data_IF_879888445495
#
_entry.id   IF_879888445495
#
_cell.length_a   1.000
_cell.length_b   1.000
_cell.length_c   1.000
_cell.angle_alpha   90.00
_cell.angle_beta   90.00
_cell.angle_gamma   90.00
#
_symmetry.space_group_name_H-M   'P 1'
#
loop_
_entity.id
_entity.type
_entity.pdbx_description
1 polymer ?
#
# COMPACT_ATOMS: atom_id res chain seq x y z
N UNK A 1 7.38 -1.36 13.68
CA UNK A 1 5.67 -0.66 13.74
C UNK A 1 4.93 -0.86 14.37
N UNK A 2 5.67 -1.14 15.84
CA UNK A 2 4.62 -0.91 17.10
C UNK A 2 5.24 0.43 17.81
N UNK A 3 3.46 0.54 18.34
CA UNK A 3 2.37 0.14 18.35
C UNK A 3 1.50 0.42 17.48
N UNK A 4 0.33 -0.41 17.29
CA UNK A 4 -0.65 -0.14 16.42
C UNK A 4 -2.10 -0.16 17.14
N UNK A 5 -2.87 0.41 16.69
CA UNK A 5 -4.38 1.08 17.20
C UNK A 5 -5.66 0.07 16.18
N UNK A 6 -5.98 -0.70 16.62
CA UNK A 6 -7.35 -0.97 15.51
C UNK A 6 -8.67 -1.19 15.48
N UNK A 7 -9.46 -1.35 14.64
CA UNK A 7 -10.75 -1.03 14.56
C UNK A 7 -11.26 0.79 14.05
N UNK A 8 -10.55 1.38 14.01
CA UNK A 8 -10.47 2.42 13.37
C UNK A 8 -10.50 3.23 12.06
N UNK A 9 -11.52 4.00 12.09
CA UNK A 9 -11.83 4.50 10.43
C UNK A 9 -11.47 5.76 10.87
N UNK A 10 -10.09 5.94 9.63
CA UNK A 10 -9.01 6.70 9.21
C UNK A 10 -9.60 7.78 8.64
N UNK A 11 -11.25 8.17 8.25
CA UNK A 11 -11.96 9.34 7.70
C UNK A 11 -12.51 9.69 8.80
N UNK A 12 -12.68 9.51 10.00
CA UNK A 12 -12.81 9.99 11.07
C UNK A 12 -12.36 10.79 12.29
N UNK A 13 -12.31 12.22 12.03
CA UNK A 13 -11.45 13.37 13.47
C UNK A 13 -11.52 12.24 14.28
N UNK A 14 -12.50 11.94 15.27
CA UNK A 14 -12.45 10.88 16.61
C UNK A 14 -11.99 9.73 16.16
N UNK A 15 -11.80 8.90 15.47
CA UNK A 15 -11.17 8.29 15.43
C UNK A 15 -9.82 8.16 15.20
N UNK A 16 -9.11 9.46 14.68
CA UNK A 16 -7.70 9.32 14.86
C UNK A 16 -7.24 10.16 15.80
N UNK A 17 -8.12 10.92 16.82
CA UNK A 17 -7.48 11.04 18.16
C UNK A 17 -7.49 9.83 19.12
N UNK A 18 -8.30 9.17 18.92
CA UNK A 18 -8.30 8.09 19.60
C UNK A 18 -7.25 7.10 19.15
N UNK A 19 -6.71 6.75 18.44
CA UNK A 19 -5.93 6.07 17.97
C UNK A 19 -4.12 7.00 17.92
N UNK A 20 -4.37 8.29 17.85
CA UNK A 20 -3.33 8.81 18.59
C UNK A 20 -2.95 9.02 20.22
N UNK A 21 -3.97 9.02 20.75
CA UNK A 21 -3.90 8.60 22.63
C UNK A 21 -3.72 7.27 22.76
N UNK A 22 -4.12 6.10 21.93
CA UNK A 22 -3.81 4.97 22.79
C UNK A 22 -2.63 4.44 21.86
N UNK A 23 -1.83 4.72 20.83
CA UNK A 23 -0.81 4.56 20.51
C UNK A 23 0.38 5.35 21.73
N UNK A 24 0.35 6.81 21.79
CA UNK A 24 1.41 7.02 22.51
C UNK A 24 1.09 6.52 23.89
N UNK A 25 0.09 5.90 24.70
CA UNK A 25 -0.49 5.01 25.84
C UNK A 25 0.33 3.80 25.96
N UNK A 26 0.34 2.76 24.75
CA UNK A 26 1.33 1.79 24.28
C UNK A 26 2.59 2.46 24.09
N UNK A 27 3.35 3.05 23.96
CA UNK A 27 5.07 3.79 24.10
C UNK A 27 4.93 4.08 25.15
N UNK A 28 4.38 4.51 26.19
CA UNK A 28 4.75 4.64 27.52
C UNK A 28 4.57 3.81 28.13
N UNK A 29 3.71 2.67 28.05
CA UNK A 29 3.89 0.79 28.76
C UNK A 29 5.32 0.17 28.30
N UNK A 30 5.40 0.03 26.95
CA UNK A 30 6.65 -0.12 26.54
C UNK A 30 7.81 0.12 27.00
N UNK A 31 7.94 1.34 27.42
CA UNK A 31 9.36 2.05 27.74
C UNK A 31 9.56 1.68 29.13
N UNK A 32 8.12 1.93 30.03
CA UNK A 32 8.12 1.47 31.40
C UNK A 32 8.68 0.10 31.52
N UNK A 33 7.66 -0.63 30.90
CA UNK A 33 8.31 -2.52 30.63
C UNK A 33 9.64 -2.75 30.49
N UNK A 34 10.21 -2.00 29.05
CA UNK A 34 11.69 -2.39 28.81
C UNK A 34 12.97 -1.85 30.04
N UNK A 35 12.30 -0.62 30.83
CA UNK A 35 13.06 -0.15 32.20
C UNK A 35 13.56 -0.93 33.37
N UNK A 36 12.35 -1.97 33.49
CA UNK A 36 12.06 -2.49 34.38
C UNK A 36 12.66 -4.06 34.00
N UNK A 37 12.31 -4.32 33.05
CA UNK A 37 12.69 -5.89 32.75
C UNK A 37 14.47 -6.03 32.19
N UNK A 38 14.66 -5.52 31.54
CA UNK A 38 16.50 -4.88 31.22
C UNK A 38 17.45 -4.23 31.33
N UNK A 39 18.08 -4.20 32.39
CA UNK A 39 18.95 -3.68 33.19
C UNK A 39 19.72 -2.63 32.20
N UNK A 40 20.16 -3.46 31.14
CA UNK A 40 20.48 -2.15 29.89
C UNK A 40 20.04 -1.24 29.21
N UNK A 41 19.03 -1.50 29.81
CA UNK A 41 17.60 -0.20 29.11
C UNK A 41 17.17 0.66 30.35
N UNK A 42 17.49 0.22 31.36
CA UNK A 42 17.42 1.15 32.82
C UNK A 42 17.09 2.58 32.24
N UNK A 43 17.72 3.27 31.39
CA UNK A 43 18.27 4.63 31.31
C UNK A 43 17.64 5.10 29.91
N UNK A 44 16.80 4.09 29.33
CA UNK A 44 16.34 4.55 28.24
C UNK A 44 15.38 5.79 27.99
N UNK A 45 15.79 6.95 27.32
CA UNK A 45 14.39 7.80 27.33
C UNK A 45 13.58 7.61 25.70
N UNK A 46 12.69 8.26 25.60
CA UNK A 46 11.68 9.13 24.39
C UNK A 46 12.82 9.85 23.68
N UNK A 47 13.33 9.40 22.58
CA UNK A 47 13.98 11.13 21.96
C UNK A 47 12.96 11.56 21.21
N UNK A 48 11.96 10.92 20.42
CA UNK A 48 10.96 11.30 19.46
C UNK A 48 9.81 10.53 19.20
N UNK A 49 8.67 11.09 19.32
CA UNK A 49 7.40 10.39 18.52
C UNK A 49 7.49 10.67 17.43
N UNK A 50 6.64 10.02 16.40
CA UNK A 50 6.15 10.80 15.05
C UNK A 50 4.93 11.85 15.44
N UNK A 51 4.62 12.71 14.72
CA UNK A 51 3.53 13.88 15.16
C UNK A 51 2.29 13.65 14.66
N UNK A 52 2.46 12.56 13.86
CA UNK A 52 0.80 11.83 13.79
C UNK A 52 0.73 10.52 13.72
N UNK A 53 0.08 9.90 13.87
CA UNK A 53 -0.72 8.33 14.19
C UNK A 53 0.07 7.95 12.13
N UNK A 54 0.45 6.86 11.79
CA UNK A 54 0.50 6.45 10.24
C UNK A 54 -0.51 5.70 9.83
N UNK A 55 -1.79 5.66 9.10
CA UNK A 55 -2.60 5.24 8.09
C UNK A 55 -2.34 4.56 7.44
N UNK A 56 -2.24 3.15 7.38
CA UNK A 56 -1.42 1.80 6.59
C UNK A 56 -3.03 1.66 5.35
N UNK A 57 -4.39 2.00 5.65
CA UNK A 57 -4.79 1.90 4.61
C UNK A 57 -6.28 2.70 4.84
N UNK A 58 -6.89 3.28 3.85
CA UNK A 58 -7.83 4.03 4.01
C UNK A 58 -8.85 4.18 2.97
N UNK A 59 -8.92 5.05 2.22
CA UNK A 59 -9.61 5.25 0.70
C UNK A 59 -9.01 4.93 -0.11
N UNK A 60 -9.69 3.97 -1.35
CA UNK A 60 -9.36 3.76 -2.56
C UNK A 60 -9.85 4.14 -3.23
N UNK A 61 -9.96 4.87 -4.36
CA UNK A 61 -10.70 4.98 -5.39
C UNK A 61 -11.47 3.78 -6.43
N UNK A 62 -12.34 4.05 -6.93
CA UNK A 62 -13.66 2.98 -8.01
C UNK A 62 -12.80 3.17 -9.58
N UNK A 63 -11.46 2.66 -9.82
CA UNK A 63 -10.89 2.86 -10.88
C UNK A 63 -12.10 1.66 -11.90
N UNK A 64 -11.05 2.11 -13.39
CA UNK A 64 -11.58 1.54 -14.75
C UNK A 64 -11.19 -0.14 -14.04
N UNK A 65 -10.24 -0.41 -13.15
CA UNK A 65 -9.72 -1.92 -12.74
C UNK A 65 -9.48 -1.66 -11.89
N UNK A 66 -10.13 -2.40 -10.82
CA UNK A 66 -10.07 -3.04 -9.03
C UNK A 66 -9.29 -4.53 -9.24
N UNK A 67 -7.92 -4.18 -8.68
CA UNK A 67 -6.79 -5.10 -8.42
C UNK A 67 -7.34 -5.93 -7.70
N UNK A 68 -7.35 -7.31 -8.12
CA UNK A 68 -7.38 -8.07 -6.38
C UNK A 68 -5.96 -8.68 -6.19
N UNK A 69 -6.64 -9.63 -5.32
CA UNK A 69 -5.67 -10.47 -4.87
C UNK A 69 -5.43 -11.42 -5.62
N UNK A 70 -6.30 -12.29 -6.51
CA UNK A 70 -6.39 -13.60 -6.97
C UNK A 70 -5.86 -12.89 -8.56
N UNK A 71 -6.11 -11.90 -8.80
CA UNK A 71 -5.19 -11.65 -10.37
C UNK A 71 -3.64 -10.90 -9.76
N UNK A 72 -3.35 -10.98 -8.78
CA UNK A 72 -1.71 -10.91 -8.05
C UNK A 72 -0.90 -12.25 -8.02
N UNK A 73 -1.89 -13.33 -6.89
CA UNK A 73 -1.51 -14.99 -7.40
C UNK A 73 -1.39 -15.32 -8.46
N UNK A 74 -2.20 -14.98 -9.72
CA UNK A 74 -2.42 -15.82 -10.49
C UNK A 74 -1.44 -15.26 -11.72
N UNK A 75 -0.71 -13.91 -11.40
CA UNK A 75 0.51 -13.44 -12.11
C UNK A 75 -0.13 -12.64 -13.66
N UNK A 76 -1.37 -12.09 -13.63
CA UNK A 76 -2.00 -11.90 -14.35
C UNK A 76 -1.02 -10.66 -15.31
N UNK A 77 -1.02 -11.03 -16.09
CA UNK A 77 -0.65 -10.06 -17.57
C UNK A 77 -1.40 -8.77 -18.02
N UNK A 78 -1.30 -7.51 -17.87
CA UNK A 78 -2.52 -6.93 -18.54
C UNK A 78 -1.52 -6.13 -19.76
N UNK A 79 -2.22 -5.95 -20.98
CA UNK A 79 -1.89 -4.80 -21.82
C UNK A 79 -1.72 -3.67 -21.66
N UNK A 80 -2.23 -3.45 -20.77
CA UNK A 80 -1.94 -1.44 -20.15
C UNK A 80 -0.77 -1.56 -19.06
N UNK A 81 0.13 -2.74 -18.51
CA UNK A 81 0.70 -2.53 -17.73
C UNK A 81 1.45 -1.72 -17.09
N UNK A 82 1.95 -0.75 -16.40
CA UNK A 82 2.69 0.49 -15.93
C UNK A 82 3.86 -0.02 -15.14
N UNK A 83 3.68 -0.90 -14.36
CA UNK A 83 4.18 -1.30 -13.49
C UNK A 83 4.36 -2.59 -12.88
N UNK A 84 5.88 -3.58 -12.46
CA UNK A 84 6.08 -4.74 -12.04
C UNK A 84 6.52 -4.52 -10.82
N UNK A 85 6.16 -5.61 -9.82
CA UNK A 85 6.99 -5.89 -8.41
C UNK A 85 6.64 -6.99 -8.40
N UNK A 86 7.81 -7.41 -7.14
CA UNK A 86 7.55 -8.50 -6.67
C UNK A 86 6.65 -9.12 -5.71
N UNK A 87 5.99 -9.86 -5.39
CA UNK A 87 5.08 -10.73 -4.85
C UNK A 87 5.23 -10.09 -3.31
N UNK A 88 4.82 -9.38 -2.48
CA UNK A 88 4.60 -9.18 -1.79
C UNK A 88 3.93 -8.47 -0.85
N UNK A 89 3.30 -9.31 0.53
CA UNK A 89 2.29 -8.39 1.24
C UNK A 89 2.63 -8.36 2.90
N UNK A 90 2.10 -7.47 2.92
CA UNK A 90 2.31 -6.93 4.44
C UNK A 90 0.99 -6.47 5.08
N UNK A 91 0.60 -7.30 5.27
CA UNK A 91 -0.99 -7.18 6.19
C UNK A 91 -1.10 -8.14 7.68
N UNK A 92 -1.56 -6.74 8.97
CA UNK A 92 -1.45 -6.98 9.72
C UNK A 92 -3.46 -7.41 10.24
N UNK A 93 -3.44 -9.11 10.63
CA UNK A 93 -4.72 -9.35 11.17
C UNK A 93 -5.12 -8.84 12.60
N UNK A 94 -6.05 -7.99 13.17
CA UNK A 94 -6.57 -7.81 13.86
C UNK A 94 -6.30 -9.08 15.52
N UNK A 95 -6.85 -9.93 14.83
CA UNK A 95 -7.09 -11.11 15.39
C UNK A 95 -5.37 -11.99 15.62
N UNK A 96 -4.62 -11.90 15.30
CA UNK A 96 -3.39 -11.75 15.05
C UNK A 96 -2.43 -11.85 16.24
N UNK A 97 -2.27 -10.77 16.44
CA UNK A 97 -2.18 -10.07 17.85
C UNK A 97 -2.59 -10.42 18.78
N UNK A 98 -3.88 -11.05 19.17
CA UNK A 98 -4.50 -11.48 20.49
C UNK A 98 -4.06 -13.01 20.60
N UNK A 99 -3.96 -14.16 19.81
CA UNK A 99 -3.77 -15.27 19.76
C UNK A 99 -2.34 -15.51 20.08
N UNK A 100 -1.72 -15.28 19.07
CA UNK A 100 -0.05 -15.74 19.34
C UNK A 100 0.25 -16.71 18.58
N UNK A 101 -0.65 -17.03 17.55
CA UNK A 101 0.11 -18.17 16.29
C UNK A 101 0.40 -17.90 14.82
N UNK A 102 2.00 -18.22 15.23
CA UNK A 102 2.62 -17.99 13.89
C UNK A 102 2.27 -18.63 12.56
N UNK A 103 0.61 -19.31 12.44
CA UNK A 103 -0.18 -19.86 11.44
C UNK A 103 -0.95 -19.02 10.71
N UNK A 104 -0.95 -18.46 9.63
CA UNK A 104 -1.84 -18.18 8.54
C UNK A 104 -1.08 -18.90 7.64
N UNK A 105 -1.88 -20.14 7.59
CA UNK A 105 -1.67 -20.84 6.36
C UNK A 105 -3.62 -21.40 5.86
N UNK A 106 -3.62 -20.25 5.18
CA UNK A 106 -5.00 -20.81 4.79
C UNK A 106 -6.18 -19.41 4.36
N UNK A 107 -6.49 -19.23 3.07
CA UNK A 107 -7.09 -17.74 3.11
C UNK A 107 -8.42 -17.35 4.06
N UNK A 108 -8.03 -17.69 5.67
CA UNK A 108 -9.08 -16.72 6.17
C UNK A 108 -7.82 -15.72 6.85
N UNK A 109 -8.12 -14.69 6.78
CA UNK A 109 -6.95 -14.13 7.44
C UNK A 109 -6.89 -13.58 8.87
N UNK A 110 -6.62 -14.68 9.74
CA UNK A 110 -5.84 -14.55 10.88
C UNK A 110 -4.99 -14.73 11.50
N UNK A 111 -4.65 -13.59 11.39
CA UNK A 111 -2.75 -13.57 11.81
C UNK A 111 -2.04 -12.93 11.08
N UNK A 112 -0.76 -12.44 11.36
CA UNK A 112 0.24 -11.88 10.29
C UNK A 112 0.56 -12.19 9.28
N UNK A 113 0.51 -11.81 8.07
CA UNK A 113 0.53 -12.18 6.95
C UNK A 113 2.10 -11.29 6.04
N UNK A 114 2.73 -11.88 6.38
CA UNK A 114 4.21 -11.02 6.03
C UNK A 114 5.18 -12.40 5.11
N UNK A 115 4.53 -12.20 3.75
CA UNK A 115 5.04 -12.93 3.21
C UNK A 115 6.48 -12.17 2.11
N UNK A 116 7.72 -12.30 3.07
CA UNK A 116 8.91 -12.13 2.27
C UNK A 116 9.13 -12.25 0.95
N UNK A 117 9.55 -11.75 -0.08
CA UNK A 117 10.39 -11.72 -1.07
C UNK A 117 11.08 -13.06 -1.38
N UNK A 118 10.53 -13.65 -1.15
CA UNK A 118 11.28 -15.59 -0.91
C UNK A 118 11.27 -16.28 -2.78
N UNK A 119 10.17 -16.03 -3.72
CA UNK A 119 10.43 -16.54 -4.92
C UNK A 119 10.02 -15.44 -6.01
N UNK A 120 10.57 -15.71 -7.04
CA UNK A 120 10.88 -14.57 -8.38
C UNK A 120 9.02 -13.96 -9.00
N UNK A 121 7.93 -14.81 -7.88
CA UNK A 121 6.85 -13.96 -8.91
C UNK A 121 6.62 -12.69 -8.85
N UNK A 122 6.02 -12.38 -9.41
CA UNK A 122 5.76 -10.53 -9.77
C UNK A 122 4.33 -10.39 -10.01
N UNK A 123 3.63 -9.37 -9.88
CA UNK A 123 2.67 -8.75 -9.86
C UNK A 123 3.23 -7.69 -10.79
N UNK A 124 1.90 -7.59 -11.88
CA UNK A 124 1.69 -6.41 -12.98
C UNK A 124 0.75 -5.51 -12.28
N UNK A 125 0.74 -3.97 -12.39
CA UNK A 125 -0.19 -3.19 -12.13
C UNK A 125 -0.38 -2.19 -13.36
N UNK A 126 -1.87 -2.55 -13.95
CA UNK A 126 -2.53 -2.18 -14.75
C UNK A 126 -2.72 -0.34 -15.05
N UNK A 127 -2.72 0.05 -15.80
CA UNK A 127 -2.85 1.69 -15.98
C UNK A 127 -4.19 1.96 -15.43
N UNK A 128 -5.44 1.16 -15.83
CA UNK A 128 -6.79 1.59 -15.44
C UNK A 128 -6.98 1.13 -14.11
N UNK A 129 -5.93 0.92 -13.47
CA UNK A 129 -6.37 0.93 -11.50
C UNK A 129 -6.28 2.24 -11.20
N UNK A 130 -5.48 3.24 -12.16
CA UNK A 130 -5.14 4.75 -11.79
C UNK A 130 -6.16 5.68 -12.40
N UNK A 131 -6.92 5.17 -13.03
CA UNK A 131 -7.87 6.13 -13.77
C UNK A 131 -9.58 6.22 -13.17
N UNK A 132 -9.97 7.03 -11.76
CA UNK A 132 -10.97 6.77 -11.89
C UNK A 132 -12.36 6.94 -12.62
N UNK A 133 -13.48 6.19 -12.26
CA UNK A 133 -14.77 5.80 -13.37
C UNK A 133 -15.25 7.31 -13.35
N UNK A 134 -15.46 7.81 -12.72
CA UNK A 134 -16.57 9.26 -12.27
C UNK A 134 -15.74 10.62 -12.93
N UNK A 135 -14.46 10.39 -12.82
CA UNK A 135 -13.57 11.80 -12.84
C UNK A 135 -12.79 11.99 -14.35
N UNK A 136 -12.87 12.38 -15.20
CA UNK A 136 -12.05 12.31 -16.34
C UNK A 136 -10.48 12.95 -16.30
N UNK A 137 -10.16 13.81 -15.47
CA UNK A 137 -9.20 14.81 -15.42
C UNK A 137 -8.68 14.42 -14.18
N UNK A 138 -8.90 13.05 -13.56
CA UNK A 138 -7.78 12.52 -12.35
C UNK A 138 -7.11 11.40 -12.66
N UNK A 139 -6.06 11.26 -11.98
CA UNK A 139 -5.20 9.77 -11.92
C UNK A 139 -5.20 9.61 -10.41
N UNK A 140 -5.15 8.44 -9.58
CA UNK A 140 -4.66 8.18 -8.42
C UNK A 140 -3.12 7.48 -8.46
N UNK A 141 -2.37 7.74 -7.94
CA UNK A 141 -1.19 6.70 -7.80
C UNK A 141 -1.00 6.39 -6.19
N UNK A 142 0.22 5.53 -5.96
CA UNK A 142 0.24 4.84 -4.64
C UNK A 142 -1.13 3.92 -3.84
N UNK A 143 -1.08 4.29 -2.46
CA UNK A 143 -1.65 3.05 -2.01
C UNK A 143 -3.20 3.37 -2.36
N UNK A 144 -3.41 4.63 -2.79
CA UNK A 144 -4.77 4.78 -2.88
C UNK A 144 -5.63 4.39 -4.80
N UNK A 145 -4.87 3.86 -5.42
CA UNK A 145 -5.01 3.14 -6.43
C UNK A 145 -6.74 1.95 -5.73
N UNK A 146 -7.35 1.65 -7.54
CA UNK A 146 -8.47 0.96 -7.29
C UNK A 146 -7.99 -0.77 -7.06
N UNK A 147 -8.22 -1.22 -6.11
CA UNK A 147 -7.68 -2.53 -5.40
C UNK A 147 -9.04 -3.14 -4.34
N UNK A 148 -8.77 -4.26 -4.20
CA UNK A 148 -9.37 -4.66 -2.92
C UNK A 148 -8.19 -4.75 -1.97
N UNK A 149 -9.05 -4.76 -0.76
CA UNK A 149 -8.40 -4.88 0.66
C UNK A 149 -6.97 -5.64 0.67
N UNK A 150 -6.68 -6.82 -0.02
CA UNK A 150 -5.95 -7.47 0.22
C UNK A 150 -4.61 -7.50 -0.61
N UNK A 151 -5.12 -7.03 -1.77
CA UNK A 151 -4.64 -6.59 -2.86
C UNK A 151 -3.12 -5.09 -2.59
N UNK A 152 -4.12 -4.49 -1.78
CA UNK A 152 -3.70 -2.68 -1.34
C UNK A 152 -2.61 -3.60 -0.42
N UNK A 153 -2.44 -4.28 0.67
CA UNK A 153 -1.27 -4.50 1.17
C UNK A 153 0.00 -4.91 0.62
N UNK A 154 -0.04 -5.31 -0.88
CA UNK A 154 0.80 -5.36 -1.97
C UNK A 154 1.30 -4.24 -2.32
N UNK A 155 0.27 -3.18 -3.15
CA UNK A 155 0.48 -2.10 -3.36
C UNK A 155 1.25 -0.90 -2.68
N UNK A 156 0.95 -0.99 -1.95
CA UNK A 156 1.30 0.29 -0.92
C UNK A 156 2.92 0.33 -0.27
N UNK A 157 3.77 -0.66 -1.15
CA UNK A 157 5.32 -0.40 -1.04
C UNK A 157 5.79 0.87 -1.36
N UNK A 158 6.72 1.61 -1.04
CA UNK A 158 7.50 2.79 -1.09
C UNK A 158 7.86 2.68 -2.74
N UNK A 159 8.14 1.75 -2.94
CA UNK A 159 8.68 1.91 -4.37
C UNK A 159 7.83 1.70 -5.58
N UNK A 160 6.64 0.74 -5.04
CA UNK A 160 6.11 1.10 -6.12
C UNK A 160 4.68 1.96 -6.02
N UNK A 161 4.42 2.78 -4.89
CA UNK A 161 3.80 4.04 -5.10
C UNK A 161 4.64 4.73 -6.27
N UNK A 162 6.20 5.20 -6.09
CA UNK A 162 6.78 5.53 -6.59
C UNK A 162 7.10 5.38 -8.32
N UNK A 163 6.87 4.13 -8.14
CA UNK A 163 6.31 3.93 -9.93
C UNK A 163 5.04 4.31 -10.45
N UNK A 164 4.34 4.36 -9.59
CA UNK A 164 2.52 4.34 -9.98
C UNK A 164 2.55 5.88 -9.90
N UNK A 165 3.12 6.77 -9.32
CA UNK A 165 3.49 8.32 -9.39
C UNK A 165 4.17 8.28 -10.65
N UNK A 166 5.16 7.67 -10.84
CA UNK A 166 5.60 8.10 -12.51
C UNK A 166 4.81 7.82 -13.53
N UNK A 167 4.07 7.15 -13.38
CA UNK A 167 3.36 6.67 -14.48
C UNK A 167 2.18 7.23 -14.41
N UNK A 168 1.67 8.08 -13.09
CA UNK A 168 0.91 8.98 -13.51
C UNK A 168 0.97 10.42 -14.21
N UNK A 169 1.82 11.02 -13.77
CA UNK A 169 2.74 11.74 -14.14
C UNK A 169 3.15 11.65 -15.69
N UNK A 170 3.90 10.96 -16.48
CA UNK A 170 3.89 10.58 -17.90
C UNK A 170 2.57 10.76 -18.67
N UNK A 171 1.83 9.86 -18.16
CA UNK A 171 0.28 9.68 -18.67
C UNK A 171 -0.47 10.82 -18.47
N UNK A 172 -0.21 11.69 -17.52
CA UNK A 172 -1.13 13.59 -17.53
C UNK A 172 -0.58 14.04 -18.70
N UNK A 173 0.99 14.08 -18.81
CA UNK A 173 1.50 14.40 -19.66
C UNK A 173 1.42 14.46 -21.12
N UNK A 174 1.26 13.45 -21.26
CA UNK A 174 0.59 12.80 -22.50
C UNK A 174 -0.48 12.97 -22.94
N UNK A 175 -1.75 13.12 -22.17
CA UNK A 175 -2.95 13.37 -21.72
C UNK A 175 -3.84 14.85 -22.10
N UNK A 176 -2.25 15.82 -22.12
CA UNK A 176 -2.07 17.12 -22.35
C UNK A 176 -1.86 17.10 -23.96
N UNK A 177 -0.89 16.84 -23.72
CA UNK A 177 -0.17 16.92 -25.30
C UNK A 177 -0.79 17.02 -26.00
N UNK A 178 -1.81 15.48 -25.67
CA UNK A 178 -2.70 15.01 -27.28
C UNK A 178 -4.00 15.57 -26.93
N UNK A 179 -4.26 16.04 -26.10
CA UNK A 179 -5.77 16.96 -25.82
C UNK A 179 -6.91 15.37 -24.99
N UNK A 180 -6.30 14.93 -24.58
CA UNK A 180 -7.17 13.55 -24.25
C UNK A 180 -7.56 13.78 -22.71
N UNK A 181 -8.56 13.02 -22.38
CA UNK A 181 -9.11 12.57 -21.15
C UNK A 181 -7.98 11.35 -20.47
N UNK A 182 -7.89 11.18 -19.31
CA UNK A 182 -7.28 10.07 -18.92
C UNK A 182 -7.03 8.87 -19.25
N UNK A 183 -8.78 8.32 -19.11
CA UNK A 183 -8.98 7.30 -19.57
C UNK A 183 -8.47 6.85 -21.51
N UNK A 184 -8.08 7.95 -22.08
CA UNK A 184 -8.28 7.58 -23.41
C UNK A 184 -6.53 8.11 -24.14
N UNK A 185 -5.70 7.66 -22.76
CA UNK A 185 -4.73 7.88 -23.08
C UNK A 185 -3.75 6.80 -23.49
N UNK A 186 -2.66 6.94 -24.91
CA UNK A 186 -2.33 6.05 -25.74
C UNK A 186 -1.49 5.51 -24.59
N UNK A 187 -2.09 4.24 -24.72
CA UNK A 187 -0.97 3.08 -23.38
C UNK A 187 0.16 2.64 -23.82
N UNK A 188 0.30 2.08 -25.15
CA UNK A 188 1.67 1.95 -25.68
C UNK A 188 2.47 3.01 -25.64
N UNK A 189 2.41 4.57 -26.17
CA UNK A 189 3.26 5.68 -25.97
C UNK A 189 3.60 5.61 -24.53
N UNK A 190 2.68 5.67 -23.66
CA UNK A 190 3.17 5.72 -22.09
C UNK A 190 3.80 4.37 -21.67
N UNK A 191 3.89 3.34 -22.01
CA UNK A 191 4.88 2.39 -21.75
C UNK A 191 6.10 2.50 -22.20
N UNK A 192 6.65 3.02 -23.51
CA UNK A 192 7.45 3.58 -24.45
C UNK A 192 7.78 4.47 -23.41
N UNK A 193 7.41 5.53 -23.28
CA UNK A 193 8.03 6.74 -22.38
C UNK A 193 8.65 6.22 -20.95
N UNK A 194 7.55 5.01 -19.84
CA UNK A 194 8.61 4.67 -19.17
C UNK A 194 9.74 3.63 -19.15
N UNK A 195 9.51 2.74 -20.17
CA UNK A 195 11.07 1.98 -20.49
C UNK A 195 11.60 2.93 -20.42
N UNK A 196 11.83 4.97 -20.96
CA UNK A 196 12.17 5.55 -21.08
C UNK A 196 13.28 5.88 -19.78
N UNK A 197 12.20 6.16 -19.04
CA UNK A 197 12.44 6.32 -17.49
C UNK A 197 13.04 5.32 -16.70
N UNK A 198 13.46 4.35 -17.27
CA UNK A 198 14.14 2.78 -16.69
C UNK A 198 12.71 2.24 -15.56
N UNK A 199 11.53 2.17 -15.96
CA UNK A 199 10.49 1.57 -15.37
C UNK A 199 10.91 -0.47 -16.46
N UNK A 200 11.13 -0.67 -15.46
CA UNK A 200 10.92 -2.67 -16.22
C UNK A 200 9.40 -3.04 -15.98
N UNK A 201 8.99 -2.66 -17.32
CA UNK A 201 7.75 -3.46 -17.96
C UNK A 201 7.60 -3.89 -19.17
N UNK A 202 6.96 -5.26 -19.18
CA UNK A 202 7.05 -6.19 -20.04
C UNK A 202 6.63 -5.40 -22.05
N UNK A 203 7.08 -5.78 -23.01
CA UNK A 203 7.46 -5.69 -24.34
C UNK A 203 5.53 -5.81 -24.59
#
# INVERSE_FOLDING_TARGET
NYPCAYGLDPTKSEDLTKGEIECRQYIKEIVSYLKSHYEELKDIEIASIAPEIGFRDSRRIVGLHKMTIEEMEAQTHYEDTIAVFPRFYDMLSPDAVMDGDETVKGRGYKGYIYEPIRDERTFEVPYRSLVPVKVKNLLVAGRCISADHVAECGIRAISLCMMTGEAAGVAAGLAVEEKKTMAEVDVKELQKRLRKCNINIPE
#
